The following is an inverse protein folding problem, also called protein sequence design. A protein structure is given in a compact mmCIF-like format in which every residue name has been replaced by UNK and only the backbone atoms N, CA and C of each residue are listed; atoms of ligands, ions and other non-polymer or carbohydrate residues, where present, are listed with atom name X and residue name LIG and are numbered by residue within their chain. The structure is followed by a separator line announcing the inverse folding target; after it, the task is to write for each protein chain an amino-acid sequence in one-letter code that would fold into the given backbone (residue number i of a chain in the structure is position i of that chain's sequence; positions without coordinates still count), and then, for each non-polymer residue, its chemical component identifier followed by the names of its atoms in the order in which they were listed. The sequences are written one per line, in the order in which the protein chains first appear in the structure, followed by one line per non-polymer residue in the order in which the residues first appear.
data_IF_989661317012
#
_entry.id   IF_989661317012
#
_cell.length_a   1.000
_cell.length_b   1.000
_cell.length_c   1.000
_cell.angle_alpha   90.00
_cell.angle_beta   90.00
_cell.angle_gamma   90.00
#
_symmetry.space_group_name_H-M   'P 1'
#
loop_
_entity.id
_entity.type
_entity.pdbx_description
1 polymer ?
#
# COMPACT_ATOMS: atom_id res chain seq x y z
N UNK A 1 19.31 9.06 17.25
CA UNK A 1 17.54 8.92 17.39
C UNK A 1 17.23 7.45 17.27
N UNK A 2 17.24 6.71 17.81
CA UNK A 2 16.08 5.26 17.97
C UNK A 2 15.13 5.78 18.03
N UNK A 3 14.60 5.81 16.64
CA UNK A 3 13.13 6.11 16.26
C UNK A 3 12.97 4.94 16.35
N UNK A 4 12.37 4.37 17.80
CA UNK A 4 11.25 3.17 17.95
C UNK A 4 10.42 3.05 16.65
N UNK A 5 10.26 1.70 16.00
CA UNK A 5 8.95 1.90 15.28
C UNK A 5 7.72 2.19 16.40
N UNK A 6 6.92 3.13 15.51
CA UNK A 6 5.49 3.81 16.12
C UNK A 6 4.81 2.62 15.87
N UNK A 7 4.30 2.03 16.78
CA UNK A 7 3.09 0.47 16.87
C UNK A 7 2.09 0.81 16.14
N UNK A 8 1.41 1.64 16.44
CA UNK A 8 0.70 2.01 16.23
C UNK A 8 0.51 2.25 14.47
N UNK A 9 1.18 2.88 13.72
CA UNK A 9 1.58 2.78 12.68
C UNK A 9 2.20 1.65 11.65
N UNK A 10 2.68 1.03 12.85
CA UNK A 10 2.56 -0.73 11.93
C UNK A 10 1.39 -1.34 12.21
N UNK A 11 0.65 -1.32 13.09
CA UNK A 11 -0.56 -2.10 13.37
C UNK A 11 -1.57 -1.69 12.27
N UNK A 12 -1.39 -0.09 11.71
CA UNK A 12 -2.42 0.79 10.87
C UNK A 12 -1.92 0.20 9.55
N UNK A 13 -0.87 0.20 9.16
CA UNK A 13 -0.26 -0.36 8.28
C UNK A 13 -0.77 -1.96 7.63
N UNK A 14 -0.15 -2.64 8.64
CA UNK A 14 -0.62 -4.34 8.44
C UNK A 14 -2.18 -4.85 8.49
N UNK A 15 -3.21 -3.69 9.26
CA UNK A 15 -4.87 -3.73 9.03
C UNK A 15 -5.09 -3.46 7.33
N UNK A 16 -4.64 -2.04 6.82
CA UNK A 16 -4.64 -1.66 5.34
C UNK A 16 -4.25 -2.71 4.50
N UNK A 17 -3.15 -3.60 4.37
CA UNK A 17 -2.06 -4.57 3.42
C UNK A 17 -3.40 -5.45 3.80
N UNK A 18 -4.01 -6.03 4.73
CA UNK A 18 -4.71 -7.06 5.26
C UNK A 18 -6.34 -6.76 4.49
N UNK A 19 -6.94 -5.80 4.63
CA UNK A 19 -7.73 -5.18 3.78
C UNK A 19 -7.69 -5.24 2.55
N UNK A 20 -6.70 -4.73 1.79
CA UNK A 20 -6.56 -4.80 -0.03
C UNK A 20 -6.24 -6.06 -0.22
N UNK A 21 -5.37 -7.27 0.35
CA UNK A 21 -5.48 -8.48 0.14
C UNK A 21 -7.26 -8.80 0.25
N UNK A 22 -7.67 -9.09 1.15
CA UNK A 22 -8.94 -9.51 1.29
C UNK A 22 -9.92 -8.81 0.04
N UNK A 23 -10.18 -7.59 -0.11
CA UNK A 23 -10.62 -6.79 -1.26
C UNK A 23 -10.37 -7.71 -2.28
N UNK A 24 -8.84 -7.54 -2.85
CA UNK A 24 -8.68 -8.30 -4.09
C UNK A 24 -8.74 -10.13 -3.75
N UNK A 25 -8.80 -10.58 -3.08
CA UNK A 25 -9.21 -12.34 -2.88
C UNK A 25 -10.83 -12.40 -3.17
N UNK A 26 -11.51 -11.16 -2.89
CA UNK A 26 -12.61 -11.34 -2.89
C UNK A 26 -13.07 -10.75 -4.59
N UNK A 27 -12.05 -10.24 -5.01
CA UNK A 27 -12.45 -9.86 -6.39
C UNK A 27 -13.38 -8.57 -6.22
N UNK A 28 -13.23 -7.77 -5.29
CA UNK A 28 -13.96 -6.07 -5.64
C UNK A 28 -13.08 -5.60 -6.18
N UNK A 29 -12.19 -5.48 -6.28
CA UNK A 29 -10.61 -5.14 -7.10
C UNK A 29 -9.78 -5.68 -7.62
N UNK A 30 -9.45 -5.49 -8.77
CA UNK A 30 -8.61 -5.97 -9.76
C UNK A 30 -6.82 -5.87 -8.87
N UNK A 31 -5.92 -6.92 -8.65
CA UNK A 31 -4.80 -6.74 -8.07
C UNK A 31 -3.79 -5.31 -8.99
N UNK A 32 -4.35 -5.33 -9.78
CA UNK A 32 -3.90 -3.84 -10.90
C UNK A 32 -4.36 -2.74 -9.92
N UNK A 33 -5.50 -2.50 -10.19
CA UNK A 33 -6.20 -1.28 -10.12
C UNK A 33 -6.28 -1.02 -8.97
N UNK A 34 -5.34 -1.86 -7.66
CA UNK A 34 -5.43 -1.88 -6.47
C UNK A 34 -3.75 -0.91 -6.55
N UNK A 35 -2.82 -1.97 -7.52
CA UNK A 35 -1.45 -0.64 -7.53
C UNK A 35 -1.21 0.41 -7.79
N UNK A 36 -2.19 0.45 -8.92
CA UNK A 36 -2.23 1.88 -9.53
C UNK A 36 -2.91 2.98 -8.78
N UNK A 37 -3.51 2.68 -7.94
CA UNK A 37 -4.47 3.74 -6.87
C UNK A 37 -3.33 4.11 -5.97
N UNK A 38 -2.25 3.23 -5.67
CA UNK A 38 -1.38 2.96 -4.76
C UNK A 38 -0.42 4.32 -5.23
N UNK A 39 0.15 3.64 -6.72
CA UNK A 39 1.09 4.72 -7.43
C UNK A 39 0.61 6.61 -7.53
N UNK A 40 -1.24 6.08 -7.70
CA UNK A 40 -1.96 7.88 -7.77
C UNK A 40 -1.42 8.41 -6.50
N UNK A 41 -1.46 7.77 -5.22
CA UNK A 41 -1.67 8.48 -3.92
C UNK A 41 0.00 8.55 -3.53
N UNK A 42 0.89 8.27 -4.39
CA UNK A 42 2.51 8.56 -4.27
C UNK A 42 2.54 9.73 -5.39
N UNK A 43 1.92 9.72 -6.12
CA UNK A 43 2.25 10.73 -7.60
C UNK A 43 1.96 12.24 -6.85
N UNK A 44 0.47 11.67 -6.13
CA UNK A 44 -0.03 12.92 -4.95
C UNK A 44 0.80 13.60 -4.03
N UNK A 45 1.47 12.63 -3.19
CA UNK A 45 2.29 12.81 -1.97
C UNK A 45 3.68 13.25 -2.66
N UNK A 46 3.91 13.25 -3.81
CA UNK A 46 5.27 13.89 -4.60
C UNK A 46 5.29 15.18 -4.78
N UNK A 47 3.90 15.53 -5.39
CA UNK A 47 2.99 17.14 -5.69
C UNK A 47 3.20 17.82 -4.54
N UNK A 48 2.76 17.64 -3.10
CA UNK A 48 2.53 18.01 -2.20
C UNK A 48 3.61 18.07 -1.12
N UNK A 49 4.87 17.57 -1.52
CA UNK A 49 6.31 17.56 -0.97
C UNK A 49 6.64 18.78 -1.06
N UNK A 50 6.78 19.71 -0.10
CA UNK A 50 7.45 21.17 -0.32
C UNK A 50 6.55 22.03 -0.29
N UNK A 51 5.26 21.76 -0.95
CA UNK A 51 4.19 23.19 -1.59
C UNK A 51 3.36 23.27 0.07
N UNK A 52 2.60 21.93 0.90
CA UNK A 52 2.07 21.56 1.01
C UNK A 52 2.01 21.01 2.51
N UNK A 53 2.87 20.13 2.38
CA UNK A 53 3.15 18.97 3.36
C UNK A 53 4.90 19.39 3.58
N UNK A 54 5.11 18.94 4.74
CA UNK A 54 6.90 18.81 4.76
C UNK A 54 7.47 17.64 4.25
N UNK A 55 8.53 17.87 3.43
CA UNK A 55 9.12 16.99 2.33
C UNK A 55 9.80 15.61 3.25
N UNK A 56 9.84 15.84 4.57
CA UNK A 56 10.62 14.38 5.35
C UNK A 56 9.35 13.42 5.58
N UNK A 57 8.05 14.04 5.87
CA UNK A 57 6.85 13.26 6.23
C UNK A 57 5.67 12.97 5.09
N UNK A 58 6.13 13.76 3.19
CA UNK A 58 5.90 13.10 2.67
C UNK A 58 6.64 11.76 2.02
N UNK A 59 8.42 12.11 1.81
CA UNK A 59 9.39 11.14 1.93
C UNK A 59 8.84 9.50 2.76
N UNK A 60 8.80 9.95 4.33
CA UNK A 60 8.41 8.70 4.88
C UNK A 60 6.97 7.95 4.44
N UNK A 61 6.40 8.74 4.00
CA UNK A 61 4.87 8.61 3.56
C UNK A 61 4.79 7.48 2.41
N UNK A 62 5.64 8.35 1.65
CA UNK A 62 5.87 7.24 0.29
C UNK A 62 6.62 6.03 0.19
N UNK A 63 8.08 6.28 0.92
CA UNK A 63 8.40 4.46 1.36
C UNK A 63 7.19 3.90 2.26
N UNK A 64 6.00 3.89 2.64
CA UNK A 64 5.20 3.12 3.49
C UNK A 64 4.55 2.86 2.27
N UNK A 65 3.63 3.26 1.49
CA UNK A 65 3.14 3.19 0.68
C UNK A 65 3.70 2.28 -0.30
N UNK A 66 5.08 2.69 -0.66
CA UNK A 66 6.02 1.57 -1.60
C UNK A 66 6.27 0.10 -0.95
N UNK A 67 6.04 0.02 0.29
CA UNK A 67 6.30 -1.14 1.18
C UNK A 67 5.10 -2.05 0.41
N UNK A 68 3.83 -1.47 0.96
CA UNK A 68 2.67 -1.99 0.50
C UNK A 68 2.36 -2.45 -1.14
N UNK A 69 2.50 -1.27 -1.53
CA UNK A 69 2.60 -2.03 -3.08
C UNK A 69 3.71 -3.10 -3.32
N UNK A 70 4.89 -3.58 -3.00
CA UNK A 70 6.19 -4.07 -3.29
C UNK A 70 5.33 -6.03 -2.46
N UNK A 71 4.47 -5.53 -1.55
CA UNK A 71 4.21 -6.47 -1.23
C UNK A 71 2.83 -7.27 -1.42
N UNK A 72 1.61 -6.46 -1.65
CA UNK A 72 0.93 -6.44 -2.73
C UNK A 72 1.18 -7.42 -3.86
N UNK A 73 2.12 -6.58 -4.38
CA UNK A 73 2.77 -7.13 -5.79
C UNK A 73 3.37 -8.63 -5.66
N UNK A 74 3.82 -8.91 -4.59
CA UNK A 74 4.63 -10.55 -4.33
C UNK A 74 3.15 -11.19 -3.77
N UNK A 75 2.17 -10.97 -3.06
CA UNK A 75 0.87 -11.57 -2.92
C UNK A 75 0.40 -12.31 -4.19
N UNK A 76 0.08 -13.61 -4.09
CA UNK A 76 -0.39 -14.53 -4.73
C UNK A 76 -1.53 -13.83 -5.61
N UNK A 77 -2.14 -14.51 -6.88
CA UNK A 77 -3.07 -13.63 -7.10
C UNK A 77 -4.29 -14.96 -7.35
N UNK A 78 -5.03 -14.13 -6.54
CA UNK A 78 -6.21 -15.24 -5.77
C UNK A 78 -7.23 -15.64 -6.80
N UNK A 79 -7.45 -15.06 -8.00
CA UNK A 79 -8.07 -15.48 -9.60
C UNK A 79 -7.59 -16.61 -9.92
N UNK A 80 -6.27 -16.63 -9.78
CA UNK A 80 -5.25 -17.82 -10.39
C UNK A 80 -5.44 -19.17 -9.65
N UNK A 81 -5.84 -19.37 -9.00
CA UNK A 81 -6.19 -20.82 -8.03
C UNK A 81 -7.29 -21.69 -9.07
N UNK A 82 -6.51 -22.46 -9.52
CA UNK A 82 -6.94 -23.73 -10.24
C UNK A 82 -8.77 -24.23 -9.02
N UNK A 83 -10.14 -23.92 -10.13
CA UNK A 83 -10.87 -24.10 -9.53
C UNK A 83 -11.21 -25.57 -11.32
N UNK A 84 -11.10 -26.87 -10.03
CA UNK A 84 -11.22 -27.91 -11.11
C UNK A 84 -12.97 -27.66 -11.57
N UNK A 85 -13.19 -27.76 -13.00
CA UNK A 85 -14.38 -27.88 -13.84
C UNK A 85 -15.04 -29.15 -13.19
#
# INVERSE_FOLDING_TARGET
MDQDPDPHGQAALMLCESVALILIERGVVEKAQMLEAITGVIDVKREMAGTTESVVVSVKSISLLQAVARSLSAAPDPLRTDRPA
#
